data_IF_285297447050
#
_entry.id   IF_285297447050
#
_cell.length_a   1.000
_cell.length_b   1.000
_cell.length_c   1.000
_cell.angle_alpha   90.00
_cell.angle_beta   90.00
_cell.angle_gamma   90.00
#
_symmetry.space_group_name_H-M   'P 1'
#
loop_
_entity.id
_entity.type
_entity.pdbx_description
1 polymer ?
#
# COMPACT_ATOMS: atom_id res chain seq x y z
N UNK A 1 -21.80 -0.28 -31.09
CA UNK A 1 -22.34 0.34 -32.29
C UNK A 1 -22.13 -0.95 -33.54
N UNK A 2 -22.52 -1.07 -34.76
CA UNK A 2 -22.89 -1.66 -35.59
C UNK A 2 -22.09 -0.69 -36.69
N UNK A 3 -21.53 -1.35 -37.96
CA UNK A 3 -20.80 -0.59 -38.92
C UNK A 3 -21.60 -0.01 -39.59
N UNK A 4 -22.72 0.05 -39.91
CA UNK A 4 -24.23 0.95 -40.47
C UNK A 4 -24.37 2.10 -39.59
N UNK A 5 -24.52 2.01 -38.38
CA UNK A 5 -24.53 2.90 -37.53
C UNK A 5 -23.37 3.74 -37.36
N UNK A 6 -22.28 3.34 -37.51
CA UNK A 6 -20.98 4.39 -37.47
C UNK A 6 -20.77 5.25 -38.67
N UNK A 7 -21.93 4.54 -39.73
CA UNK A 7 -21.58 4.87 -41.23
C UNK A 7 -22.33 5.82 -41.54
N UNK A 8 -24.01 5.96 -40.63
CA UNK A 8 -24.53 6.73 -40.99
C UNK A 8 -24.08 7.70 -39.86
N UNK A 9 -23.92 7.97 -38.65
CA UNK A 9 -23.03 8.96 -37.48
C UNK A 9 -22.12 9.85 -38.00
N UNK A 10 -21.25 9.18 -38.95
CA UNK A 10 -19.56 9.91 -39.12
C UNK A 10 -19.87 10.23 -40.61
N UNK A 11 -20.73 9.94 -41.21
CA UNK A 11 -20.67 10.07 -42.94
C UNK A 11 -19.70 9.43 -44.08
N UNK A 12 -19.44 8.39 -43.57
CA UNK A 12 -18.61 6.98 -43.99
C UNK A 12 -19.09 6.66 -44.97
N UNK A 13 -18.40 6.67 -46.91
CA UNK A 13 -18.99 6.71 -47.55
C UNK A 13 -18.59 5.01 -48.25
N UNK A 14 -17.74 4.26 -47.47
CA UNK A 14 -17.61 3.07 -47.88
C UNK A 14 -17.68 2.01 -46.54
N UNK A 15 -18.73 1.08 -46.65
CA UNK A 15 -18.81 -0.34 -45.99
C UNK A 15 -17.46 -1.20 -45.59
N UNK A 16 -16.37 -1.17 -46.45
CA UNK A 16 -15.35 -1.83 -45.95
C UNK A 16 -14.32 -0.89 -45.01
N UNK A 17 -14.21 0.54 -45.34
CA UNK A 17 -13.81 1.64 -44.43
C UNK A 17 -13.84 1.30 -43.08
N UNK A 18 -14.80 1.01 -42.66
CA UNK A 18 -15.45 0.77 -40.82
C UNK A 18 -14.87 -0.42 -40.82
N UNK A 19 -15.28 -1.44 -41.33
CA UNK A 19 -14.36 -2.75 -41.62
C UNK A 19 -13.05 -2.99 -40.96
N UNK A 20 -12.17 -2.62 -41.76
CA UNK A 20 -11.37 -1.65 -41.68
C UNK A 20 -10.29 -1.54 -40.45
N UNK A 21 -11.14 -0.46 -40.00
CA UNK A 21 -10.96 0.28 -39.19
C UNK A 21 -11.38 -0.76 -37.79
N UNK A 22 -12.23 -1.49 -37.96
CA UNK A 22 -12.82 -2.33 -36.79
C UNK A 22 -11.51 -3.24 -36.93
N UNK A 23 -11.27 -3.81 -37.56
CA UNK A 23 -10.04 -5.11 -38.29
C UNK A 23 -8.47 -4.45 -37.34
N UNK A 24 -8.41 -3.31 -37.85
CA UNK A 24 -7.18 -2.68 -37.68
C UNK A 24 -7.07 -1.90 -35.87
N UNK A 25 -7.91 -1.49 -35.74
CA UNK A 25 -8.08 -0.75 -34.38
C UNK A 25 -9.25 -1.07 -33.42
N UNK A 26 -9.64 -2.40 -33.34
CA UNK A 26 -11.22 -3.03 -33.09
C UNK A 26 -10.86 -3.52 -31.82
N UNK A 27 -9.62 -4.34 -31.26
CA UNK A 27 -8.93 -5.06 -30.76
C UNK A 27 -8.80 -3.88 -29.24
N UNK A 28 -8.97 -2.96 -29.49
CA UNK A 28 -8.67 -1.29 -28.48
C UNK A 28 -10.27 -1.32 -27.84
N UNK A 29 -10.35 -2.12 -27.23
CA UNK A 29 -11.93 -2.43 -26.19
C UNK A 29 -11.86 -0.59 -25.32
N UNK A 30 -12.78 -0.11 -25.85
CA UNK A 30 -12.89 1.09 -25.36
C UNK A 30 -14.11 1.01 -23.95
N UNK A 31 -14.68 -0.31 -23.88
CA UNK A 31 -15.06 -0.56 -23.06
C UNK A 31 -14.26 -1.24 -21.88
N UNK A 32 -13.26 -1.29 -22.11
CA UNK A 32 -12.31 -2.24 -21.10
C UNK A 32 -11.59 -0.90 -21.00
N UNK A 33 -11.72 -0.35 -19.55
CA UNK A 33 -10.98 0.66 -19.12
C UNK A 33 -9.48 0.60 -19.01
N UNK A 34 -8.75 1.15 -19.58
CA UNK A 34 -7.38 0.59 -20.24
C UNK A 34 -6.46 1.31 -18.91
N UNK A 35 -6.98 1.80 -17.59
CA UNK A 35 -6.02 1.02 -16.27
C UNK A 35 -6.35 0.06 -15.75
N UNK A 36 -6.87 -0.91 -16.32
CA UNK A 36 -7.02 -2.26 -15.83
C UNK A 36 -5.63 -3.44 -16.39
N UNK A 37 -5.56 -2.95 -17.94
CA UNK A 37 -4.62 -4.07 -19.02
C UNK A 37 -3.27 -3.13 -19.02
N UNK A 38 -2.74 -2.64 -18.32
CA UNK A 38 -1.61 -2.11 -18.62
C UNK A 38 -0.64 -2.26 -16.86
N UNK A 39 -0.81 -3.40 -16.37
CA UNK A 39 0.21 -3.62 -15.46
C UNK A 39 1.37 -4.56 -16.01
N UNK A 40 2.57 -4.49 -16.43
CA UNK A 40 3.58 -5.21 -16.72
C UNK A 40 3.75 -6.75 -15.84
N UNK A 41 3.43 -7.59 -15.83
CA UNK A 41 4.22 -8.65 -14.87
C UNK A 41 5.14 -9.13 -14.66
N UNK A 42 5.69 -8.12 -13.46
CA UNK A 42 6.93 -8.09 -13.03
C UNK A 42 6.16 -9.35 -11.87
N UNK A 43 7.65 -10.37 -11.57
CA UNK A 43 7.30 -11.53 -10.56
C UNK A 43 6.96 -10.80 -8.99
N UNK A 44 7.01 -9.29 -9.14
CA UNK A 44 7.11 -9.00 -7.61
C UNK A 44 5.51 -8.17 -7.52
N UNK A 45 4.67 -8.91 -7.72
CA UNK A 45 3.45 -8.61 -7.40
C UNK A 45 3.01 -7.96 -6.30
N UNK A 46 3.43 -6.07 -6.34
CA UNK A 46 3.43 -5.67 -5.04
C UNK A 46 1.98 -5.72 -4.55
N UNK A 47 2.03 -6.60 -3.59
CA UNK A 47 0.77 -6.80 -2.36
C UNK A 47 -0.51 -5.76 -2.80
N UNK A 48 -2.09 -5.95 -3.20
CA UNK A 48 -2.36 -5.19 -3.42
C UNK A 48 -3.17 -3.99 -1.91
N UNK A 49 -2.90 -2.81 -2.26
CA UNK A 49 -2.82 -1.83 -0.74
C UNK A 49 -3.81 -2.22 -0.21
N UNK A 50 -4.54 -2.59 -0.06
CA UNK A 50 -5.53 -3.62 0.98
C UNK A 50 -4.88 -4.91 1.36
N UNK A 51 -4.31 -5.59 1.09
CA UNK A 51 -3.07 -6.79 1.80
C UNK A 51 -1.70 -5.72 2.85
N UNK A 52 -1.26 -5.03 1.82
CA UNK A 52 -0.36 -4.31 2.41
C UNK A 52 -1.01 -3.84 3.87
N UNK A 53 -1.94 -2.85 4.06
CA UNK A 53 -2.74 -2.69 4.85
C UNK A 53 -2.88 -3.33 6.06
N UNK A 54 -3.85 -4.76 5.55
CA UNK A 54 -3.83 -5.76 6.70
C UNK A 54 -2.59 -6.46 7.18
N UNK A 55 -1.32 -6.24 6.55
CA UNK A 55 -0.37 -6.95 7.11
C UNK A 55 0.07 -5.93 7.86
N UNK A 56 0.13 -4.47 8.08
CA UNK A 56 0.70 -3.76 8.23
C UNK A 56 -0.28 -3.09 9.53
N UNK A 57 -1.02 -3.72 9.42
CA UNK A 57 -1.93 -3.74 10.63
C UNK A 57 -1.96 -4.70 12.02
N UNK A 58 -1.43 -5.75 11.33
CA UNK A 58 -1.29 -6.73 12.14
C UNK A 58 0.56 -7.20 12.73
N UNK A 59 1.37 -6.50 11.96
CA UNK A 59 2.68 -5.86 12.86
C UNK A 59 2.52 -4.86 13.76
N UNK A 60 1.23 -4.07 13.85
CA UNK A 60 1.25 -3.03 14.78
C UNK A 60 0.76 -3.39 16.06
N UNK A 61 -0.11 -4.71 15.56
CA UNK A 61 -0.75 -5.21 16.73
C UNK A 61 0.45 -6.36 17.89
N UNK A 62 0.99 -7.10 16.86
CA UNK A 62 2.27 -7.90 17.30
C UNK A 62 3.23 -6.51 17.49
N UNK A 63 3.76 -5.87 17.57
CA UNK A 63 4.46 -4.65 18.24
C UNK A 63 3.91 -4.20 19.55
N UNK A 64 2.43 -3.53 19.52
CA UNK A 64 2.01 -2.91 20.28
C UNK A 64 1.84 -4.28 21.66
N UNK A 65 1.46 -5.29 21.59
CA UNK A 65 1.77 -6.70 22.39
C UNK A 65 2.88 -6.68 22.49
N UNK A 66 4.29 -6.79 21.99
CA UNK A 66 5.11 -6.97 22.78
C UNK A 66 5.61 -6.07 23.16
N UNK A 67 5.50 -4.44 23.33
CA UNK A 67 5.47 -3.38 24.31
C UNK A 67 4.94 -3.02 25.28
N UNK A 68 3.52 -3.68 25.45
CA UNK A 68 2.99 -4.10 26.49
C UNK A 68 3.27 -5.05 27.10
N UNK A 69 3.91 -6.34 26.84
CA UNK A 69 4.50 -7.26 27.92
C UNK A 69 5.84 -6.70 28.20
N UNK A 70 6.70 -5.73 27.58
CA UNK A 70 7.71 -5.32 28.23
C UNK A 70 7.56 -4.50 29.23
N UNK A 71 6.63 -3.32 29.27
CA UNK A 71 6.10 -2.67 30.21
C UNK A 71 5.61 -3.83 31.24
N UNK A 72 5.01 -4.80 31.01
CA UNK A 72 4.21 -5.45 32.53
C UNK A 72 5.65 -5.79 33.29
N UNK A 73 6.57 -6.66 32.59
CA UNK A 73 7.77 -6.84 32.90
C UNK A 73 8.49 -6.13 33.97
N UNK A 74 9.05 -5.01 33.10
CA UNK A 74 9.41 -3.74 33.72
C UNK A 74 8.55 -3.56 35.34
N UNK A 75 7.43 -3.74 35.48
CA UNK A 75 6.57 -2.87 36.28
C UNK A 75 6.83 -4.21 37.68
N UNK A 76 7.12 -5.45 37.12
CA UNK A 76 6.83 -6.83 37.87
C UNK A 76 8.56 -6.76 38.71
N UNK A 77 9.63 -6.40 38.04
CA UNK A 77 10.46 -5.92 38.41
C UNK A 77 10.94 -4.40 39.52
N UNK A 78 10.25 -3.56 38.83
CA UNK A 78 9.96 -2.12 39.93
C UNK A 78 9.55 -2.97 40.91
N UNK A 79 8.33 -3.97 41.42
CA UNK A 79 7.73 -3.86 42.38
C UNK A 79 8.08 -4.56 43.08
N UNK A 80 8.86 -6.38 42.86
CA UNK A 80 9.06 -7.19 43.44
C UNK A 80 10.73 -6.93 43.61
N UNK A 81 11.53 -5.98 42.98
CA UNK A 81 13.04 -6.24 43.07
C UNK A 81 13.51 -4.67 43.53
N UNK A 82 11.91 -3.69 43.25
CA UNK A 82 12.80 -1.87 43.84
C UNK A 82 13.43 -1.83 42.71
N UNK A 83 13.56 -2.11 41.38
CA UNK A 83 14.69 -1.72 41.19
C UNK A 83 14.40 -0.17 40.57
N UNK A 84 13.70 0.22 40.28
CA UNK A 84 13.33 1.59 39.74
C UNK A 84 13.71 2.47 38.24
N UNK A 85 13.77 1.05 37.46
CA UNK A 85 14.33 0.98 36.23
C UNK A 85 14.59 2.21 35.44
N UNK A 86 13.27 3.02 35.79
CA UNK A 86 12.46 3.88 34.64
C UNK A 86 13.05 5.21 34.86
N UNK A 87 12.81 5.34 36.48
CA UNK A 87 14.35 6.79 36.96
C UNK A 87 15.09 6.35 36.84
N UNK A 88 15.92 5.21 36.56
CA UNK A 88 17.66 5.48 36.92
C UNK A 88 17.61 5.28 34.96
N UNK A 89 17.02 5.22 34.18
CA UNK A 89 16.69 5.43 32.55
C UNK A 89 16.98 6.72 32.39
N UNK A 90 15.78 7.50 32.80
CA UNK A 90 15.72 8.87 32.82
C UNK A 90 16.96 9.85 33.16
N UNK A 91 17.51 9.18 34.74
CA UNK A 91 18.58 10.27 35.25
C UNK A 91 20.39 9.60 34.25
N UNK A 92 19.80 8.99 33.18
CA UNK A 92 21.44 8.30 32.57
C UNK A 92 21.13 9.21 31.00
N UNK A 93 19.94 9.46 30.66
CA UNK A 93 19.23 10.02 29.51
C UNK A 93 19.92 11.53 29.49
N UNK A 94 19.49 11.67 30.85
CA UNK A 94 20.02 13.70 31.43
C UNK A 94 20.88 14.17 31.73
N UNK A 95 22.07 13.02 32.14
CA UNK A 95 23.89 13.27 31.86
C UNK A 95 24.26 13.16 30.73
N UNK A 96 23.39 12.14 29.63
CA UNK A 96 24.10 12.18 28.93
C UNK A 96 23.35 13.86 27.54
N UNK A 97 22.34 13.82 28.00
CA UNK A 97 22.16 15.71 27.86
C UNK A 97 22.93 16.49 27.92
N UNK A 98 23.30 16.24 29.16
CA UNK A 98 24.29 17.69 29.66
C UNK A 98 25.34 17.48 29.13
N UNK A 99 25.90 16.61 28.79
CA UNK A 99 27.69 15.97 28.59
C UNK A 99 27.62 16.63 27.12
N UNK A 100 26.98 16.44 26.28
CA UNK A 100 26.28 16.90 24.62
C UNK A 100 26.20 18.43 24.62
N UNK A 101 25.90 19.38 25.49
CA UNK A 101 26.15 20.59 25.73
C UNK A 101 26.90 21.23 25.92
N UNK A 102 27.79 20.32 26.73
CA UNK A 102 29.22 21.45 27.46
C UNK A 102 30.29 20.98 26.51
#
# INVERSE_FOLDING_TARGET
MTYKQAQSIYGIQGRSTVLTWLRKHGKMDWTTNPRKNTMPKSPRANETPAQKIKRLEQELEDERLRCLLLNRVVDILDAEHGMSLRKKYIAKEQEAFKKRRK
#
